data_IF_164856324391
#
_entry.id   IF_164856324391
#
_cell.length_a   1.000
_cell.length_b   1.000
_cell.length_c   1.000
_cell.angle_alpha   90.00
_cell.angle_beta   90.00
_cell.angle_gamma   90.00
#
_symmetry.space_group_name_H-M   'P 1'
#
loop_
_entity.id
_entity.type
_entity.pdbx_description
1 polymer ?
#
# COMPACT_ATOMS: atom_id res chain seq x y z
N UNK A 1 -37.03 7.88 -1.31
CA UNK A 1 -36.81 7.36 -0.08
C UNK A 1 -35.87 8.84 0.49
N UNK A 2 -36.10 9.20 1.17
CA UNK A 2 -34.81 10.54 1.82
C UNK A 2 -33.52 9.62 1.76
N UNK A 3 -32.61 10.35 1.27
CA UNK A 3 -31.07 9.64 1.76
C UNK A 3 -30.94 9.82 3.03
N UNK A 4 -29.95 8.76 3.67
CA UNK A 4 -29.79 8.57 4.77
C UNK A 4 -28.58 9.67 5.16
N UNK A 5 -28.56 10.47 6.49
CA UNK A 5 -27.79 11.89 6.35
C UNK A 5 -27.31 11.40 7.84
N UNK A 6 -25.90 11.83 7.99
CA UNK A 6 -25.04 11.15 9.02
C UNK A 6 -24.14 12.70 9.34
N UNK A 7 -23.65 12.95 10.74
CA UNK A 7 -23.28 14.24 10.93
C UNK A 7 -21.75 13.95 11.27
N UNK A 8 -20.67 14.38 11.96
CA UNK A 8 -19.70 14.16 12.25
C UNK A 8 -18.45 15.64 12.22
N UNK A 9 -17.66 15.65 12.41
CA UNK A 9 -16.95 16.39 13.11
C UNK A 9 -15.27 16.45 11.89
N UNK A 10 -15.28 15.09 11.75
CA UNK A 10 -14.52 14.93 10.26
C UNK A 10 -14.74 13.91 9.79
N UNK A 11 -14.97 13.68 8.38
CA UNK A 11 -14.99 13.28 7.20
C UNK A 11 -13.61 12.22 6.65
N UNK A 12 -13.32 11.10 6.86
CA UNK A 12 -12.15 10.99 5.83
C UNK A 12 -12.26 9.72 4.83
N UNK A 13 -12.17 9.91 3.67
CA UNK A 13 -12.70 8.96 2.40
C UNK A 13 -11.27 8.18 2.01
N UNK A 14 -11.65 6.93 2.06
CA UNK A 14 -10.16 5.98 1.90
C UNK A 14 -9.85 5.26 3.55
N UNK A 15 -10.10 3.93 3.43
CA UNK A 15 -9.76 2.80 4.35
C UNK A 15 -8.54 2.82 4.34
N UNK A 16 -7.72 3.12 3.44
CA UNK A 16 -5.98 3.03 3.38
C UNK A 16 -5.29 3.14 4.63
N UNK A 17 -3.43 3.13 4.55
CA UNK A 17 -2.65 3.13 5.71
C UNK A 17 -3.42 4.89 6.09
N UNK A 18 -3.39 5.92 5.28
CA UNK A 18 -3.26 7.51 5.62
C UNK A 18 -4.74 7.45 6.25
N UNK A 19 -5.49 7.12 5.68
CA UNK A 19 -6.82 7.14 6.12
C UNK A 19 -7.13 6.93 7.30
N UNK A 20 -7.00 5.34 7.73
CA UNK A 20 -6.75 4.98 9.30
C UNK A 20 -6.40 5.50 10.34
N UNK A 21 -4.73 5.25 9.65
CA UNK A 21 -4.22 6.21 10.98
C UNK A 21 -4.55 7.85 11.36
N UNK A 22 -4.85 8.47 10.08
CA UNK A 22 -5.50 9.42 10.35
C UNK A 22 -7.15 9.57 11.64
N UNK A 23 -8.40 8.98 11.02
CA UNK A 23 -9.51 8.41 11.54
C UNK A 23 -9.04 7.61 13.13
N UNK A 24 -7.77 6.58 13.37
CA UNK A 24 -7.65 6.31 14.76
C UNK A 24 -6.92 7.42 15.52
N UNK A 25 -6.13 8.08 14.65
CA UNK A 25 -5.53 9.59 15.96
C UNK A 25 -6.23 10.83 15.90
N UNK A 26 -7.33 10.86 15.11
CA UNK A 26 -8.25 11.66 15.51
C UNK A 26 -9.18 11.25 16.58
N UNK A 27 -9.87 10.39 16.88
CA UNK A 27 -10.35 9.02 17.25
C UNK A 27 -10.00 9.24 19.07
N UNK A 28 -9.06 8.89 19.00
CA UNK A 28 -7.72 9.38 20.38
C UNK A 28 -7.58 10.64 20.38
N UNK A 29 -7.98 11.69 19.98
CA UNK A 29 -7.64 13.10 20.15
C UNK A 29 -9.22 13.42 20.63
N UNK A 30 -10.51 12.57 20.58
CA UNK A 30 -11.39 12.80 21.43
C UNK A 30 -12.44 13.78 20.07
N UNK A 31 -11.79 13.68 18.60
CA UNK A 31 -12.73 14.02 17.43
C UNK A 31 -13.55 12.97 16.96
N UNK A 32 -14.94 13.33 16.61
CA UNK A 32 -15.74 12.37 16.22
C UNK A 32 -15.22 13.05 14.95
N UNK A 33 -14.94 10.82 13.90
CA UNK A 33 -14.49 10.98 12.72
C UNK A 33 -15.33 9.90 11.96
N UNK A 34 -15.60 10.27 11.01
CA UNK A 34 -16.23 8.50 9.80
C UNK A 34 -15.17 8.67 8.88
N UNK A 35 -14.61 7.26 9.31
CA UNK A 35 -14.06 6.90 7.75
C UNK A 35 -14.72 5.82 6.87
N UNK A 36 -14.46 6.28 5.44
CA UNK A 36 -15.10 5.32 4.72
C UNK A 36 -14.16 4.70 3.74
N UNK A 37 -14.37 3.46 3.70
CA UNK A 37 -13.80 2.45 2.78
C UNK A 37 -14.75 1.44 2.18
N UNK A 38 -14.12 1.46 0.26
CA UNK A 38 -15.02 1.19 -0.39
C UNK A 38 -15.51 0.03 -0.57
N UNK A 39 -14.27 -1.03 0.01
CA UNK A 39 -14.96 -2.22 -0.08
C UNK A 39 -15.19 -3.02 1.71
N UNK A 40 -15.24 -3.76 1.52
CA UNK A 40 -16.28 -4.71 2.82
C UNK A 40 -15.17 -5.53 3.40
N UNK A 41 -13.69 -5.21 3.09
CA UNK A 41 -12.49 -5.66 3.94
C UNK A 41 -11.62 -5.04 3.35
N UNK A 42 -10.20 -5.02 4.55
CA UNK A 42 -8.83 -4.38 3.40
C UNK A 42 -8.20 -5.87 2.78
N UNK A 43 -8.49 -6.96 2.55
CA UNK A 43 -7.82 -7.60 1.58
C UNK A 43 -7.28 -7.41 0.44
N UNK A 44 -6.09 -7.01 -0.09
CA UNK A 44 -5.66 -6.23 -1.01
C UNK A 44 -4.75 -6.91 -1.48
N UNK A 45 -4.16 -7.70 -2.92
CA UNK A 45 -3.54 -8.39 -3.86
C UNK A 45 -1.74 -7.42 -3.87
N UNK A 46 -0.96 -7.47 -3.32
CA UNK A 46 0.28 -7.20 -3.75
C UNK A 46 0.43 -5.61 -3.18
N UNK A 47 -0.21 -5.13 -1.62
CA UNK A 47 0.32 -3.91 -1.46
C UNK A 47 0.51 -3.55 -0.09
N UNK A 48 1.67 -2.49 -0.60
CA UNK A 48 2.10 -2.24 0.95
C UNK A 48 2.47 -2.98 2.00
N UNK A 49 3.41 -3.75 1.79
CA UNK A 49 3.50 -5.25 2.89
C UNK A 49 5.01 -4.87 3.40
N UNK A 50 4.76 -3.43 3.66
CA UNK A 50 6.10 -3.16 4.31
C UNK A 50 5.83 -2.30 5.42
N UNK A 51 6.17 -2.09 6.60
CA UNK A 51 6.11 -1.41 7.21
C UNK A 51 7.14 -0.77 8.00
N UNK A 52 7.48 0.61 8.17
CA UNK A 52 8.81 1.37 7.84
C UNK A 52 9.06 1.17 9.20
N UNK A 53 10.45 1.81 9.65
CA UNK A 53 10.83 2.18 10.96
C UNK A 53 10.15 3.66 11.90
N UNK A 54 9.69 4.56 10.35
CA UNK A 54 9.31 5.33 11.17
C UNK A 54 7.60 5.86 11.90
N UNK A 55 6.91 4.82 11.01
CA UNK A 55 5.64 4.07 11.09
C UNK A 55 5.42 3.31 11.90
N UNK A 56 6.59 2.67 12.94
CA UNK A 56 6.88 1.83 13.74
C UNK A 56 7.43 2.78 15.12
N UNK A 57 8.01 3.75 14.67
CA UNK A 57 8.18 4.67 15.94
C UNK A 57 7.15 5.40 16.25
N UNK A 58 6.01 6.13 15.42
CA UNK A 58 4.91 6.09 15.33
C UNK A 58 3.96 5.24 16.10
N UNK A 59 3.80 3.75 16.05
CA UNK A 59 3.34 3.20 16.92
C UNK A 59 4.12 2.97 18.16
N UNK A 60 5.37 3.27 18.65
CA UNK A 60 5.91 3.27 19.73
C UNK A 60 5.16 4.53 20.61
N UNK A 61 4.96 6.00 19.80
CA UNK A 61 5.01 6.60 20.75
C UNK A 61 3.31 7.03 21.06
N UNK A 62 2.61 5.84 20.28
CA UNK A 62 1.44 5.48 20.84
C UNK A 62 0.89 4.75 21.62
N UNK A 63 1.84 4.19 22.49
CA UNK A 63 2.54 2.74 23.19
C UNK A 63 1.80 1.56 22.94
N UNK A 64 1.32 1.07 21.35
CA UNK A 64 1.23 0.24 20.56
C UNK A 64 1.96 -1.02 19.95
N UNK A 65 3.20 -0.79 20.02
CA UNK A 65 4.18 -1.17 19.10
C UNK A 65 4.46 -2.80 19.49
N UNK A 66 4.17 -2.51 21.31
CA UNK A 66 4.53 -3.72 21.61
C UNK A 66 3.44 -5.28 21.24
N UNK A 67 2.36 -4.77 21.27
CA UNK A 67 0.70 -5.31 20.66
C UNK A 67 1.27 -5.66 19.50
N UNK A 68 1.76 -4.56 18.68
CA UNK A 68 1.11 -4.75 17.27
C UNK A 68 2.26 -5.53 16.64
N UNK A 69 3.88 -5.21 17.27
CA UNK A 69 4.53 -6.44 16.90
C UNK A 69 4.26 -8.10 17.20
N UNK A 70 3.60 -8.37 18.07
CA UNK A 70 2.81 -9.82 17.91
C UNK A 70 1.98 -10.25 16.63
N UNK A 71 2.10 -9.42 15.72
CA UNK A 71 1.32 -9.97 14.65
C UNK A 71 2.57 -10.42 13.88
N UNK A 72 2.28 -11.47 13.07
CA UNK A 72 3.00 -12.24 12.05
C UNK A 72 3.92 -10.48 11.45
N UNK A 73 5.32 -11.26 11.26
CA UNK A 73 5.86 -10.23 10.40
C UNK A 73 7.85 -10.74 10.30
N UNK A 74 8.19 -10.94 9.24
CA UNK A 74 9.45 -10.52 9.26
C UNK A 74 10.07 -9.60 9.38
N UNK A 75 11.33 -9.33 9.61
CA UNK A 75 12.04 -8.22 10.60
C UNK A 75 13.48 -7.99 9.08
N UNK A 76 13.38 -7.10 8.45
CA UNK A 76 14.71 -6.52 7.44
C UNK A 76 15.26 -5.04 8.08
N UNK A 77 16.99 -5.64 8.71
CA UNK A 77 17.32 -4.65 9.41
C UNK A 77 18.53 -4.05 8.31
N UNK A 78 18.52 -4.73 7.12
CA UNK A 78 19.67 -4.38 6.09
C UNK A 78 19.12 -4.89 4.71
N UNK A 79 19.24 -3.94 3.36
CA UNK A 79 19.03 -4.54 2.34
C UNK A 79 20.28 -4.29 1.45
N UNK A 80 20.90 -5.89 1.13
CA UNK A 80 21.49 -6.15 -0.12
C UNK A 80 21.25 -5.97 -1.54
N UNK A 81 21.76 -6.11 -2.29
CA UNK A 81 21.90 -6.43 -3.64
C UNK A 81 22.66 -6.94 -4.09
N UNK A 82 22.94 -8.03 -5.04
CA UNK A 82 23.61 -8.19 -5.89
C UNK A 82 23.85 -7.31 -7.01
N UNK A 83 24.94 -6.59 -7.75
CA UNK A 83 25.31 -6.01 -8.51
C UNK A 83 26.26 -6.15 -9.70
N UNK A 84 25.54 -7.03 -10.58
CA UNK A 84 26.93 -7.90 -11.54
C UNK A 84 27.32 -8.79 -10.47
N UNK A 85 28.33 -9.37 -10.70
CA UNK A 85 29.24 -10.55 -9.91
C UNK A 85 29.27 -9.62 -7.93
N UNK A 86 29.17 -8.91 -7.81
CA UNK A 86 29.36 -8.24 -6.22
C UNK A 86 28.04 -8.21 -5.67
N UNK A 87 28.25 -8.33 -3.93
CA UNK A 87 27.41 -8.02 -3.02
C UNK A 87 27.82 -6.35 -2.54
N UNK A 88 26.19 -6.51 -2.46
CA UNK A 88 26.86 -4.99 -2.25
C UNK A 88 25.35 -4.48 -1.11
N UNK A 89 25.80 -3.86 -0.11
CA UNK A 89 24.82 -3.42 1.07
C UNK A 89 24.20 -2.21 0.50
N UNK A 90 23.06 -1.85 -0.40
CA UNK A 90 22.10 -0.57 -0.18
C UNK A 90 21.76 0.02 1.02
N UNK A 91 21.66 -0.74 1.57
CA UNK A 91 20.74 0.03 2.96
C UNK A 91 21.25 -0.78 4.00
N UNK A 92 21.99 -0.11 5.55
CA UNK A 92 21.70 -0.50 7.12
C UNK A 92 21.02 0.38 8.15
N UNK A 93 19.88 0.15 8.45
CA UNK A 93 18.67 0.10 9.53
C UNK A 93 19.20 0.29 10.28
N UNK A 94 19.89 -0.71 11.23
CA UNK A 94 20.66 -0.98 12.21
C UNK A 94 21.59 0.14 13.11
N UNK A 95 21.43 1.23 12.40
CA UNK A 95 21.92 3.12 13.08
C UNK A 95 21.13 3.83 13.27
N UNK A 96 19.74 3.43 12.69
CA UNK A 96 18.49 4.79 13.24
C UNK A 96 18.48 5.08 14.30
N UNK A 97 17.89 5.95 14.54
CA UNK A 97 18.02 6.98 15.46
C UNK A 97 16.26 6.45 15.86
N UNK A 98 15.74 4.96 15.45
CA UNK A 98 14.61 4.86 16.24
C UNK A 98 14.95 4.03 17.15
N UNK A 99 13.34 3.56 18.14
CA UNK A 99 12.99 2.37 18.58
C UNK A 99 13.49 0.89 17.48
N UNK A 100 12.77 0.89 16.63
CA UNK A 100 12.83 -0.36 15.45
C UNK A 100 13.12 0.39 14.63
N UNK A 101 14.73 -0.47 14.58
CA UNK A 101 15.62 -0.20 13.43
C UNK A 101 15.46 -1.62 12.47
N UNK A 102 14.30 -1.84 11.40
CA UNK A 102 14.29 -2.69 10.60
C UNK A 102 12.49 -2.26 10.02
N UNK A 103 12.53 -2.68 8.89
CA UNK A 103 11.16 -2.68 8.49
C UNK A 103 10.42 -3.98 9.03
N UNK A 104 9.62 -3.79 9.16
CA UNK A 104 8.25 -5.14 9.29
C UNK A 104 8.04 -5.41 8.00
N UNK A 105 8.23 -6.62 7.67
CA UNK A 105 7.24 -7.05 6.47
C UNK A 105 5.98 -7.63 6.92
N UNK A 106 5.00 -7.33 6.66
CA UNK A 106 3.78 -7.96 7.05
C UNK A 106 2.32 -7.39 5.64
N UNK A 107 1.68 -8.52 5.51
CA UNK A 107 0.31 -7.81 5.16
C UNK A 107 -0.06 -6.80 5.28
N UNK A 108 -0.52 -5.18 4.33
CA UNK A 108 -0.81 -4.22 4.63
C UNK A 108 -2.50 -4.55 5.33
N UNK A 109 -3.12 -5.54 4.95
CA UNK A 109 -4.37 -5.91 5.95
C UNK A 109 -4.06 -6.25 7.59
N UNK A 110 -3.41 -6.59 8.02
CA UNK A 110 -3.24 -7.16 9.23
C UNK A 110 -2.70 -5.27 9.94
N UNK A 111 -2.00 -4.59 9.16
CA UNK A 111 -1.69 -2.97 9.90
C UNK A 111 -2.99 -2.63 10.04
N UNK A 112 -4.10 -2.61 8.60
CA UNK A 112 -5.05 -2.03 8.93
C UNK A 112 -6.28 -2.46 9.77
N UNK A 113 -6.22 -4.03 9.93
CA UNK A 113 -7.36 -4.18 10.75
C UNK A 113 -7.14 -4.42 12.26
N UNK A 114 -5.60 -4.17 12.75
CA UNK A 114 -4.91 -3.41 14.20
C UNK A 114 -5.53 -2.14 13.97
N UNK A 115 -5.50 -1.47 12.83
CA UNK A 115 -5.75 0.34 13.38
C UNK A 115 -7.15 0.22 13.92
N UNK A 116 -7.72 -0.66 12.73
CA UNK A 116 -9.07 -0.58 13.03
C UNK A 116 -9.92 -1.07 14.22
N UNK A 117 -8.94 -2.44 14.59
CA UNK A 117 -9.92 -2.74 15.88
C UNK A 117 -9.63 -1.98 17.24
N UNK A 118 -8.25 -1.04 17.22
CA UNK A 118 -7.72 -0.26 18.13
C UNK A 118 -8.64 1.24 17.83
N UNK A 119 -9.29 1.63 16.97
CA UNK A 119 -9.80 2.88 16.73
C UNK A 119 -11.34 2.62 17.04
N UNK A 120 -12.00 1.53 17.55
CA UNK A 120 -13.25 0.98 17.31
C UNK A 120 -13.46 1.06 19.00
N UNK A 121 -11.76 1.19 20.01
CA UNK A 121 -11.95 1.66 21.38
C UNK A 121 -12.69 2.70 21.56
N UNK A 122 -12.76 3.55 20.53
CA UNK A 122 -13.20 5.30 20.99
C UNK A 122 -13.95 5.75 20.46
N UNK A 123 -15.27 6.39 21.25
CA UNK A 123 -16.55 6.11 21.24
C UNK A 123 -16.68 7.26 19.40
N UNK A 124 -15.54 7.92 19.49
CA UNK A 124 -15.96 8.67 18.21
C UNK A 124 -15.08 8.25 16.90
N UNK A 125 -15.03 6.98 16.77
CA UNK A 125 -14.49 6.48 15.61
C UNK A 125 -15.52 5.57 14.85
N UNK A 126 -16.12 5.88 13.99
CA UNK A 126 -16.71 5.31 13.08
C UNK A 126 -16.23 4.88 11.31
N UNK A 127 -15.94 3.56 11.51
CA UNK A 127 -15.26 3.13 10.17
C UNK A 127 -16.53 2.23 9.06
N UNK A 128 -16.66 3.11 7.90
CA UNK A 128 -17.73 2.17 7.30
C UNK A 128 -17.66 1.87 5.96
N UNK A 129 -16.89 0.81 5.89
CA UNK A 129 -17.15 -0.77 5.06
C UNK A 129 -18.19 -0.18 3.58
N UNK A 130 -17.40 -0.98 2.37
CA UNK A 130 -18.68 -0.63 1.51
C UNK A 130 -19.51 0.62 1.44
N UNK A 131 -18.48 1.04 1.72
CA UNK A 131 -19.27 3.01 1.11
C UNK A 131 -18.22 3.70 0.07
N UNK A 132 -18.49 3.94 -1.02
CA UNK A 132 -17.26 4.92 -1.69
C UNK A 132 -17.86 5.93 -1.86
N UNK A 133 -17.01 7.29 -1.31
CA UNK A 133 -17.23 8.42 -1.88
C UNK A 133 -17.56 8.79 -3.13
N UNK A 134 -18.53 9.99 -4.00
CA UNK A 134 -19.05 9.66 -4.97
C UNK A 134 -18.75 11.45 -5.56
N UNK A 135 -19.12 12.11 -4.66
CA UNK A 135 -19.04 13.18 -5.14
C UNK A 135 -18.85 14.23 -3.28
N UNK A 136 -18.17 15.83 -3.62
CA UNK A 136 -18.70 16.54 -2.46
C UNK A 136 -19.95 17.27 -2.04
N UNK A 137 -20.41 17.79 -1.19
CA UNK A 137 -21.02 18.74 -0.90
C UNK A 137 -20.81 19.94 -0.17
N UNK A 138 -21.69 20.68 -1.12
CA UNK A 138 -21.28 22.42 -0.93
C UNK A 138 -22.13 23.33 -0.16
N UNK A 139 -21.81 24.34 0.35
CA UNK A 139 -22.52 25.51 1.28
C UNK A 139 -21.73 26.42 0.58
N UNK A 140 -22.42 27.53 -0.94
CA UNK A 140 -21.57 28.24 -1.19
C UNK A 140 -20.37 27.48 -2.26
N UNK A 141 -19.14 27.72 -1.27
CA UNK A 141 -17.73 27.59 -1.97
C UNK A 141 -17.24 26.81 -0.76
N UNK A 142 -18.13 26.52 0.30
CA UNK A 142 -17.18 25.34 1.30
C UNK A 142 -17.72 24.15 0.82
N UNK A 143 -16.87 23.21 1.48
CA UNK A 143 -17.07 21.85 1.52
C UNK A 143 -17.65 21.19 2.87
N UNK A 144 -19.29 20.76 3.08
CA UNK A 144 -19.87 20.75 4.04
C UNK A 144 -19.45 19.24 4.48
N UNK A 145 -19.46 18.21 3.36
CA UNK A 145 -19.75 17.20 3.29
C UNK A 145 -19.29 16.03 2.18
N UNK A 146 -19.52 15.03 2.38
CA UNK A 146 -19.74 13.88 1.12
C UNK A 146 -20.68 13.36 0.72
N UNK A 147 -21.33 12.88 0.04
CA UNK A 147 -21.82 12.23 -0.84
C UNK A 147 -21.41 10.50 -1.30
N UNK A 148 -21.60 9.68 -0.82
CA UNK A 148 -21.43 8.23 -0.99
C UNK A 148 -22.46 7.07 -0.99
N UNK A 149 -21.96 6.32 -1.84
CA UNK A 149 -22.76 5.09 -1.75
C UNK A 149 -22.37 4.19 -0.56
N UNK A 150 -23.52 3.74 0.15
CA UNK A 150 -23.18 2.38 1.29
C UNK A 150 -24.35 1.62 0.80
N UNK A 151 -23.23 0.15 0.90
CA UNK A 151 -23.89 -0.91 0.19
C UNK A 151 -25.36 -0.79 -1.20
N UNK A 152 -24.24 -0.16 -1.91
CA UNK A 152 -25.97 0.66 -3.22
C UNK A 152 -26.62 2.05 -3.07
N UNK A 153 -26.71 2.18 -1.35
CA UNK A 153 -27.55 3.17 -1.07
C UNK A 153 -26.82 4.78 -1.03
N UNK A 154 -27.12 5.21 -1.33
CA UNK A 154 -27.26 6.65 -1.15
C UNK A 154 -27.04 7.25 0.15
N UNK A 155 -26.09 7.42 0.53
CA UNK A 155 -25.41 8.42 2.18
C UNK A 155 -25.20 9.66 2.13
N UNK A 156 -25.37 10.79 2.40
CA UNK A 156 -24.88 12.25 2.86
C UNK A 156 -23.88 12.37 4.01
N UNK A 157 -22.94 12.48 4.27
CA UNK A 157 -22.06 12.89 5.48
C UNK A 157 -22.06 14.24 5.71
N UNK A 158 -22.39 14.65 6.43
CA UNK A 158 -22.09 16.32 7.03
C UNK A 158 -20.84 16.31 7.62
N UNK A 159 -19.74 17.45 7.54
CA UNK A 159 -18.77 17.08 8.53
C UNK A 159 -18.33 18.54 8.39
N UNK A 160 -17.46 19.09 9.22
CA UNK A 160 -16.89 20.19 9.71
C UNK A 160 -15.51 20.38 8.80
N UNK A 161 -14.82 19.20 8.66
CA UNK A 161 -13.69 18.93 7.64
C UNK A 161 -13.59 17.55 6.89
N UNK A 162 -13.56 17.92 6.01
CA UNK A 162 -13.51 16.47 4.84
C UNK A 162 -12.21 16.51 4.56
N UNK A 163 -10.93 14.93 4.24
CA UNK A 163 -10.01 14.59 4.06
C UNK A 163 -9.93 13.52 2.76
N UNK A 164 -9.72 13.77 1.93
CA UNK A 164 -9.12 13.14 0.99
C UNK A 164 -8.68 12.40 0.65
N UNK A 165 -8.68 10.79 1.09
CA UNK A 165 -7.46 9.99 1.13
C UNK A 165 -7.80 8.73 0.46
N UNK A 166 -8.39 8.58 -0.27
CA UNK A 166 -9.24 8.04 -1.43
C UNK A 166 -8.04 7.23 -2.68
N UNK A 167 -6.68 7.57 -2.56
CA UNK A 167 -5.74 7.43 -3.03
C UNK A 167 -5.31 7.80 -4.46
N UNK A 168 -4.36 7.10 -5.12
CA UNK A 168 -4.04 7.88 -6.11
C UNK A 168 -5.31 8.10 -7.56
N UNK A 169 -6.22 7.58 -7.72
CA UNK A 169 -7.35 8.02 -8.55
C UNK A 169 -8.84 8.52 -7.65
N UNK A 170 -7.95 9.13 -6.71
CA UNK A 170 -8.93 9.98 -5.84
C UNK A 170 -10.05 10.91 -6.31
N UNK A 171 -11.46 10.38 -6.14
CA UNK A 171 -12.78 11.21 -7.03
C UNK A 171 -12.81 12.54 -5.72
N UNK A 172 -12.40 12.47 -5.11
CA UNK A 172 -12.66 13.86 -4.42
C UNK A 172 -11.71 15.14 -4.11
N UNK A 173 -10.70 14.34 -5.17
CA UNK A 173 -9.70 15.23 -5.56
C UNK A 173 -9.97 15.70 -7.13
N UNK A 174 -10.68 15.24 -7.78
CA UNK A 174 -11.13 15.39 -8.83
C UNK A 174 -12.42 16.43 -8.79
N UNK A 175 -13.22 16.24 -7.60
CA UNK A 175 -14.45 16.63 -7.75
C UNK A 175 -14.25 18.38 -6.80
N UNK A 176 -12.75 18.40 -5.87
CA UNK A 176 -12.80 19.99 -5.54
C UNK A 176 -11.70 20.00 -6.43
N UNK A 177 -11.58 19.66 -7.92
CA UNK A 177 -10.95 20.79 -8.83
C UNK A 177 -9.72 21.10 -8.71
N UNK A 178 -8.95 19.88 -7.81
CA UNK A 178 -7.35 20.27 -7.75
C UNK A 178 -6.72 19.68 -8.72
N UNK A 179 -5.84 20.39 -9.25
CA UNK A 179 -4.61 19.74 -10.20
C UNK A 179 -3.66 18.70 -9.80
N UNK A 180 -3.53 17.94 -10.80
CA UNK A 180 -2.34 16.91 -10.56
C UNK A 180 -1.30 17.58 -11.35
N UNK A 181 0.31 17.38 -10.54
CA UNK A 181 1.34 17.76 -11.84
C UNK A 181 2.06 16.38 -11.70
N UNK A 182 1.79 16.01 -13.27
CA UNK A 182 2.43 14.31 -13.62
C UNK A 182 3.85 14.84 -13.08
N UNK A 183 4.57 14.44 -12.56
CA UNK A 183 6.45 14.53 -12.88
C UNK A 183 6.90 13.17 -13.58
N UNK A 184 6.38 12.04 -13.88
CA UNK A 184 6.67 10.73 -14.47
C UNK A 184 7.18 10.26 -13.51
N UNK A 185 7.54 8.78 -14.20
CA UNK A 185 8.16 7.64 -13.69
C UNK A 185 8.82 7.27 -15.07
N UNK A 186 9.83 6.62 -14.62
CA UNK A 186 10.33 5.83 -16.03
C UNK A 186 10.58 4.85 -16.07
N UNK A 187 9.64 4.30 -15.35
CA UNK A 187 9.36 2.75 -14.90
C UNK A 187 8.26 2.01 -14.67
N UNK A 188 7.36 1.01 -14.99
CA UNK A 188 6.96 0.21 -14.09
C UNK A 188 7.48 -0.98 -13.63
N UNK A 189 7.06 -1.87 -12.86
CA UNK A 189 6.81 -3.32 -11.81
C UNK A 189 6.10 -3.96 -12.23
N UNK A 190 6.49 -5.18 -12.70
CA UNK A 190 5.72 -6.65 -12.06
C UNK A 190 6.09 -7.35 -11.36
N UNK A 191 4.74 -7.49 -10.51
CA UNK A 191 4.99 -8.13 -9.45
C UNK A 191 4.58 -9.75 -9.60
N UNK A 192 5.09 -10.61 -9.01
CA UNK A 192 4.67 -12.08 -9.13
C UNK A 192 5.40 -12.73 -7.72
N UNK A 193 4.90 -14.32 -8.04
CA UNK A 193 4.86 -14.97 -7.02
C UNK A 193 5.93 -16.47 -7.54
N UNK A 194 7.17 -16.48 -6.43
CA UNK A 194 7.47 -17.86 -6.70
C UNK A 194 7.84 -18.68 -5.48
N UNK A 195 7.70 -19.76 -5.46
CA UNK A 195 7.52 -20.71 -4.66
C UNK A 195 9.33 -20.43 -3.42
N UNK A 196 8.98 -20.51 -2.19
CA UNK A 196 10.29 -20.33 -1.67
C UNK A 196 10.69 -21.71 -0.84
N UNK A 197 11.90 -22.22 -1.05
CA UNK A 197 12.34 -23.86 0.23
C UNK A 197 13.46 -22.85 0.95
N UNK A 198 13.52 -24.16 1.91
CA UNK A 198 14.43 -23.51 3.28
C UNK A 198 15.98 -23.89 3.02
N UNK A 199 16.14 -24.08 1.78
CA UNK A 199 17.50 -24.04 1.57
C UNK A 199 18.24 -22.79 0.11
N UNK A 200 17.22 -21.86 -0.09
CA UNK A 200 16.96 -20.74 -0.32
C UNK A 200 18.18 -19.76 0.40
N UNK A 201 19.00 -18.91 -0.65
CA UNK A 201 19.79 -18.02 -0.15
C UNK A 201 18.86 -16.76 0.83
N UNK A 202 19.86 -16.39 1.97
CA UNK A 202 18.91 -15.54 2.97
C UNK A 202 18.98 -14.15 2.47
N UNK A 203 19.89 -13.68 1.88
CA UNK A 203 20.16 -12.52 1.72
C UNK A 203 19.50 -11.88 0.17
N UNK A 204 18.73 -13.27 -0.31
CA UNK A 204 18.37 -12.57 -2.34
C UNK A 204 17.32 -11.42 -2.12
N UNK A 205 17.67 -10.46 -1.95
CA UNK A 205 16.58 -9.19 -1.60
C UNK A 205 16.99 -8.47 -3.17
N UNK A 206 17.77 -8.64 -3.84
CA UNK A 206 18.09 -7.82 -5.46
C UNK A 206 19.50 -8.27 -5.95
N UNK A 207 18.75 -8.49 -7.55
CA UNK A 207 19.32 -8.91 -8.55
C UNK A 207 19.49 -7.47 -9.85
N UNK A 208 20.54 -6.73 -9.82
CA UNK A 208 20.48 -5.86 -10.87
C UNK A 208 21.79 -6.32 -11.99
N UNK A 209 21.39 -5.52 -12.97
CA UNK A 209 21.99 -6.14 -14.33
C UNK A 209 21.83 -5.25 -15.30
N UNK A 210 23.07 -4.71 -15.98
CA UNK A 210 22.63 -3.98 -17.17
C UNK A 210 21.29 -3.62 -18.35
N UNK A 211 20.08 -3.27 -17.67
CA UNK A 211 18.77 -3.19 -18.19
C UNK A 211 17.62 -4.74 -17.52
N UNK A 212 18.22 -5.07 -16.41
CA UNK A 212 17.52 -5.98 -15.24
C UNK A 212 17.36 -5.30 -14.51
N UNK A 213 16.64 -5.62 -13.42
CA UNK A 213 16.19 -5.35 -12.04
C UNK A 213 15.46 -6.23 -11.17
N UNK A 214 15.77 -7.13 -10.69
CA UNK A 214 14.66 -7.95 -9.82
C UNK A 214 14.67 -8.11 -8.16
N UNK A 215 13.91 -7.97 -7.60
CA UNK A 215 13.92 -7.40 -6.30
C UNK A 215 12.84 -8.69 -5.55
N UNK A 216 13.66 -9.59 -4.54
CA UNK A 216 12.80 -10.71 -4.31
C UNK A 216 12.57 -10.38 -2.98
N UNK A 217 11.51 -10.34 -2.28
CA UNK A 217 11.33 -11.00 -0.81
C UNK A 217 10.78 -11.41 -0.31
N UNK A 218 11.37 -12.22 0.98
CA UNK A 218 10.99 -13.44 1.54
C UNK A 218 9.96 -13.36 2.64
N UNK A 219 8.89 -14.03 2.27
CA UNK A 219 7.65 -14.25 2.77
C UNK A 219 7.51 -15.60 3.86
N UNK A 220 8.13 -16.06 4.06
CA UNK A 220 8.26 -17.68 4.51
C UNK A 220 7.92 -18.51 3.83
N UNK A 221 6.74 -18.52 2.71
CA UNK A 221 6.76 -20.26 1.82
C UNK A 221 6.39 -19.85 0.82
N UNK A 222 7.00 -18.25 0.29
CA UNK A 222 6.96 -17.85 -1.22
C UNK A 222 7.94 -16.35 -1.21
N UNK A 223 8.41 -16.36 -2.69
CA UNK A 223 9.15 -15.11 -2.77
C UNK A 223 8.58 -13.97 -3.54
N UNK A 224 7.85 -12.92 -2.54
CA UNK A 224 7.17 -11.91 -3.43
C UNK A 224 8.53 -11.54 -4.20
N UNK A 225 8.25 -11.18 -5.83
CA UNK A 225 9.47 -10.89 -6.93
C UNK A 225 8.59 -9.33 -7.65
N UNK A 226 9.74 -8.52 -7.63
CA UNK A 226 9.11 -7.22 -8.58
C UNK A 226 10.42 -7.18 -9.43
N UNK A 227 9.90 -7.47 -10.65
CA UNK A 227 10.75 -7.48 -11.92
C UNK A 227 10.32 -5.82 -12.50
N UNK A 228 11.53 -4.92 -12.70
CA UNK A 228 11.68 -3.31 -13.16
C UNK A 228 11.43 -3.40 -14.52
N UNK A 229 10.56 -3.07 -15.43
CA UNK A 229 10.65 -2.95 -16.42
C UNK A 229 10.38 -1.11 -17.08
N UNK A 230 10.68 -0.94 -18.52
CA UNK A 230 10.83 0.75 -18.76
C UNK A 230 9.43 0.95 -18.58
N UNK A 231 8.89 2.42 -18.65
CA UNK A 231 7.75 2.68 -18.50
C UNK A 231 6.87 2.51 -19.75
N UNK A 232 5.27 2.15 -19.93
CA UNK A 232 4.37 1.92 -20.82
C UNK A 232 5.53 0.44 -21.61
N UNK A 233 6.39 -0.48 -21.33
CA UNK A 233 6.91 -1.35 -22.18
C UNK A 233 5.77 -2.84 -21.83
N UNK A 234 5.02 -2.53 -20.61
CA UNK A 234 4.67 -3.90 -20.20
C UNK A 234 3.44 -4.89 -21.53
N UNK A 235 2.65 -3.94 -22.34
CA UNK A 235 2.19 -4.89 -23.14
C UNK A 235 2.74 -5.56 -24.64
N UNK A 236 4.35 -4.53 -24.74
CA UNK A 236 5.09 -5.24 -25.15
C UNK A 236 5.26 -6.66 -25.33
N UNK A 237 5.88 -6.28 -23.69
CA UNK A 237 6.76 -7.57 -22.90
C UNK A 237 5.72 -8.97 -23.23
N UNK A 238 4.48 -8.60 -22.63
CA UNK A 238 3.36 -9.56 -22.18
C UNK A 238 2.93 -10.07 -23.29
N UNK A 239 3.31 -9.82 -24.63
CA UNK A 239 2.47 -10.18 -25.84
C UNK A 239 3.90 -11.45 -26.38
N UNK A 240 4.72 -11.19 -25.73
CA UNK A 240 6.11 -12.29 -25.56
C UNK A 240 5.21 -13.57 -24.79
N UNK A 241 6.00 -14.98 -25.66
CA UNK A 241 5.68 -16.68 -24.48
C UNK A 241 5.95 -15.97 -23.12
N UNK A 242 5.38 -16.18 -22.44
CA UNK A 242 5.95 -16.65 -20.56
C UNK A 242 7.28 -17.40 -20.78
N UNK A 243 7.49 -18.27 -21.44
CA UNK A 243 9.22 -18.97 -21.38
C UNK A 243 10.08 -18.02 -21.64
N UNK A 244 10.06 -16.65 -22.22
CA UNK A 244 10.95 -15.85 -22.60
C UNK A 244 11.27 -14.88 -21.25
N UNK A 245 9.93 -14.61 -20.53
CA UNK A 245 10.25 -14.19 -19.16
C UNK A 245 10.52 -15.09 -18.27
N UNK A 246 10.36 -16.17 -17.64
CA UNK A 246 11.09 -17.72 -16.92
C UNK A 246 12.59 -17.42 -17.16
N UNK A 247 12.59 -17.26 -18.24
CA UNK A 247 14.21 -17.11 -18.73
C UNK A 247 15.34 -16.33 -18.17
N UNK A 248 14.32 -14.99 -18.28
CA UNK A 248 15.35 -13.82 -17.71
C UNK A 248 15.49 -13.98 -16.11
N UNK A 249 14.07 -14.25 -15.17
CA UNK A 249 13.87 -14.23 -14.03
C UNK A 249 15.41 -15.44 -13.53
N UNK A 250 14.90 -16.70 -14.58
CA UNK A 250 16.04 -17.93 -14.02
C UNK A 250 17.79 -17.38 -14.24
N UNK A 251 18.10 -16.66 -15.23
CA UNK A 251 19.40 -16.02 -15.44
C UNK A 251 19.69 -14.94 -14.93
N UNK A 252 18.82 -14.37 -13.63
CA UNK A 252 19.05 -13.76 -12.73
C UNK A 252 19.05 -14.22 -11.22
N UNK A 253 18.54 -15.44 -11.37
CA UNK A 253 18.46 -16.67 -9.79
C UNK A 253 18.58 -17.65 -10.38
N UNK A 254 19.53 -18.13 -10.74
CA UNK A 254 19.48 -19.71 -11.58
C UNK A 254 19.58 -20.50 -9.80
N UNK A 255 19.60 -20.37 -8.91
CA UNK A 255 18.86 -21.17 -7.80
C UNK A 255 17.59 -21.21 -7.39
N UNK A 256 16.62 -20.72 -8.56
CA UNK A 256 15.53 -21.15 -8.42
C UNK A 256 14.94 -22.05 -8.90
N UNK A 257 15.71 -22.45 -10.44
CA UNK A 257 15.39 -23.74 -11.00
C UNK A 257 14.27 -24.21 -11.60
N UNK A 258 14.19 -25.15 -11.66
CA UNK A 258 12.13 -25.50 -12.17
C UNK A 258 10.96 -24.36 -11.48
N UNK A 259 11.51 -24.03 -10.21
CA UNK A 259 10.41 -22.90 -9.83
C UNK A 259 10.35 -21.49 -10.72
N UNK A 260 11.07 -21.24 -11.45
CA UNK A 260 10.26 -20.06 -12.36
C UNK A 260 8.85 -20.20 -12.98
N UNK A 261 8.68 -21.89 -12.90
CA UNK A 261 7.46 -22.52 -13.64
C UNK A 261 6.02 -22.53 -12.51
N UNK A 262 6.02 -21.92 -12.08
CA UNK A 262 4.97 -21.66 -11.01
C UNK A 262 4.47 -20.04 -11.62
N UNK A 263 5.19 -19.65 -12.72
CA UNK A 263 4.40 -18.37 -12.99
C UNK A 263 3.93 -19.14 -14.49
N UNK A 264 2.79 -19.77 -14.58
CA UNK A 264 2.35 -20.54 -15.59
C UNK A 264 1.79 -19.69 -17.03
N UNK A 265 1.31 -18.82 -16.58
CA UNK A 265 0.98 -17.45 -17.78
C UNK A 265 1.64 -16.06 -16.85
N UNK A 266 0.98 -15.24 -17.80
CA UNK A 266 0.79 -13.64 -17.99
C UNK A 266 0.10 -13.35 -16.96
N UNK A 267 -1.07 -14.44 -16.51
CA UNK A 267 -2.14 -13.68 -14.78
C UNK A 267 -1.62 -13.95 -13.44
N UNK A 268 -0.57 -14.78 -13.99
CA UNK A 268 0.64 -14.80 -12.50
C UNK A 268 1.29 -13.64 -12.34
N UNK A 269 1.66 -12.50 -13.56
CA UNK A 269 1.96 -11.57 -13.15
C UNK A 269 1.15 -10.35 -13.37
N UNK A 270 1.77 -9.37 -12.33
CA UNK A 270 0.37 -8.35 -11.84
C UNK A 270 1.50 -7.31 -12.64
N UNK A 271 0.83 -6.18 -13.30
CA UNK A 271 1.47 -4.66 -13.38
C UNK A 271 1.42 -3.80 -12.55
N UNK A 272 2.14 -3.45 -11.75
CA UNK A 272 1.88 -2.15 -11.04
C UNK A 272 2.40 -0.80 -12.27
N UNK A 273 1.82 0.13 -12.38
CA UNK A 273 1.98 1.04 -13.16
C UNK A 273 1.98 2.46 -12.73
N UNK A 274 3.48 2.65 -12.10
CA UNK A 274 4.20 3.41 -11.46
C UNK A 274 4.33 5.10 -11.76
N UNK A 275 3.25 5.62 -11.15
CA UNK A 275 3.17 7.20 -11.12
C UNK A 275 3.87 7.85 -10.12
N UNK A 276 4.21 9.29 -10.23
CA UNK A 276 5.04 10.49 -9.07
C UNK A 276 4.14 11.36 -9.50
N UNK A 277 3.05 11.93 -8.67
CA UNK A 277 2.13 12.79 -9.07
C UNK A 277 2.42 14.02 -7.86
N UNK A 278 2.41 15.35 -8.08
CA UNK A 278 2.35 15.86 -7.20
C UNK A 278 0.92 17.16 -7.10
N UNK A 279 0.05 17.29 -5.69
CA UNK A 279 -1.02 18.05 -5.73
C UNK A 279 -0.15 19.24 -5.89
N UNK A 280 -0.38 20.74 -6.69
CA UNK A 280 -0.31 21.91 -6.60
C UNK A 280 -0.77 22.89 -5.44
N UNK A 281 -1.97 22.61 -4.93
CA UNK A 281 -3.18 23.03 -3.67
C UNK A 281 -3.32 21.84 -2.84
N UNK A 282 -3.53 21.66 -1.77
CA UNK A 282 -4.13 21.02 -1.09
C UNK A 282 -5.30 21.08 -0.28
N UNK A 283 -5.68 22.02 -0.26
CA UNK A 283 -6.64 22.65 0.37
C UNK A 283 -7.29 24.38 -0.62
#
# INVERSE_FOLDING_TARGET
MAAQSISTRCCVTGGGPAGMMLGFLLARAGVDVVVLEKHGDFLRDFRGDTIHPSTLELMHELGLLEEFLQQPHHKVDRIGAQIGDSQVRLADLTRLPTTCKFIAFMPQWDFLNFLAAHGRRYRGFHLMVNTQATDLVFDGERVTGVRALHDGAEVEIHADLVVAADGRHSTLRERAGFAVEDVGAPMDVLWMRISRKSGDPADAFGHIEAGRFLIMLDRGDYWQCAYVISKGSADTLMKQPIAGFRRIILDLSPWLGDRVNDLKSWDDVKLLTVAVDRLKKWY
#
